data_IF_923584963508
#
_entry.id   IF_923584963508
#
_cell.length_a   1.000
_cell.length_b   1.000
_cell.length_c   1.000
_cell.angle_alpha   90.00
_cell.angle_beta   90.00
_cell.angle_gamma   90.00
#
_symmetry.space_group_name_H-M   'P 1'
#
loop_
_entity.id
_entity.type
_entity.pdbx_description
1 polymer ?
#
# COMPACT_ATOMS: atom_id res chain seq x y z
N UNK A 1 23.66 9.22 3.79
CA UNK A 1 22.59 8.34 3.63
C UNK A 1 21.91 8.81 2.67
N UNK A 2 21.59 7.58 1.89
CA UNK A 2 20.34 7.52 0.65
C UNK A 2 19.22 7.82 1.29
N UNK A 3 18.09 9.07 0.69
CA UNK A 3 17.17 9.38 0.86
C UNK A 3 15.82 8.17 0.91
N UNK A 4 15.17 8.15 2.10
CA UNK A 4 14.42 6.99 2.22
C UNK A 4 13.67 6.72 1.03
N UNK A 5 13.26 5.58 -0.08
CA UNK A 5 12.12 5.35 -0.49
C UNK A 5 10.96 4.95 0.09
N UNK A 6 9.56 5.30 -0.57
CA UNK A 6 8.53 4.79 -0.36
C UNK A 6 7.88 3.96 -1.27
N UNK A 7 7.40 2.87 -0.93
CA UNK A 7 6.57 2.08 -1.97
C UNK A 7 5.28 2.09 -1.86
N UNK A 8 4.29 1.31 -3.00
CA UNK A 8 3.28 1.07 -2.98
C UNK A 8 2.98 0.19 -4.04
N UNK A 9 1.83 -0.89 -3.47
CA UNK A 9 1.87 -2.14 -3.76
C UNK A 9 0.50 -1.78 -5.09
N UNK A 10 0.57 -1.96 -6.26
CA UNK A 10 -0.89 -1.64 -7.44
C UNK A 10 -0.23 -2.43 -8.64
N UNK A 11 -1.36 -3.38 -9.12
CA UNK A 11 -1.23 -3.59 -10.34
C UNK A 11 -0.39 -4.32 -11.01
N UNK A 12 0.39 -5.21 -10.33
CA UNK A 12 1.21 -6.03 -10.91
C UNK A 12 3.08 -4.97 -10.61
N UNK A 13 2.14 -4.40 -9.89
CA UNK A 13 4.00 -3.31 -10.02
C UNK A 13 4.06 -2.50 -8.48
N UNK A 14 5.34 -2.02 -8.46
CA UNK A 14 5.67 -1.45 -7.29
C UNK A 14 5.85 -0.27 -7.87
N UNK A 15 5.23 1.23 -7.06
CA UNK A 15 4.77 2.59 -7.33
C UNK A 15 6.01 2.85 -6.37
N UNK A 16 7.24 3.46 -6.87
CA UNK A 16 8.37 3.63 -6.22
C UNK A 16 8.84 5.45 -5.61
N UNK A 17 8.48 6.11 -4.72
CA UNK A 17 8.71 7.18 -4.65
C UNK A 17 9.94 8.06 -3.63
N UNK A 18 11.29 8.25 -3.76
CA UNK A 18 12.14 9.16 -3.12
C UNK A 18 12.02 9.98 -1.84
N UNK A 19 11.56 10.33 -1.13
CA UNK A 19 11.23 11.36 -0.20
C UNK A 19 11.92 12.38 -1.06
N UNK A 20 12.69 13.06 -1.47
CA UNK A 20 13.40 14.45 -1.85
C UNK A 20 12.78 14.05 -3.74
N UNK A 21 12.00 13.08 -4.34
CA UNK A 21 11.56 13.32 -5.56
C UNK A 21 9.86 13.75 -5.72
N UNK A 22 10.13 14.83 -6.35
CA UNK A 22 8.51 15.28 -6.93
C UNK A 22 7.47 14.03 -7.35
N UNK A 23 8.24 13.30 -8.12
CA UNK A 23 7.08 12.26 -8.99
C UNK A 23 7.63 10.84 -8.85
N UNK A 24 6.51 9.99 -8.27
CA UNK A 24 6.65 8.51 -8.63
C UNK A 24 7.06 7.60 -9.79
N UNK A 25 7.94 7.13 -9.66
CA UNK A 25 8.45 6.17 -10.46
C UNK A 25 7.65 4.39 -10.45
N UNK A 26 7.21 3.78 -11.78
CA UNK A 26 6.74 2.21 -11.58
C UNK A 26 7.51 1.67 -12.17
N UNK A 27 8.10 0.69 -11.38
CA UNK A 27 8.16 -0.81 -11.83
C UNK A 27 7.06 -1.89 -11.89
N UNK A 28 7.03 -2.37 -13.26
CA UNK A 28 6.49 -3.02 -13.51
C UNK A 28 6.58 -4.57 -13.80
N UNK A 29 5.90 -5.47 -12.83
CA UNK A 29 6.20 -6.96 -13.03
C UNK A 29 5.40 -7.38 -14.14
N UNK A 30 5.83 -7.19 -15.36
CA UNK A 30 5.01 -7.51 -16.95
C UNK A 30 4.91 -9.39 -17.03
N UNK A 31 5.69 -10.05 -16.68
CA UNK A 31 5.69 -11.46 -16.75
C UNK A 31 4.92 -12.22 -15.81
N UNK A 32 4.56 -11.51 -14.61
CA UNK A 32 3.54 -12.30 -13.99
C UNK A 32 2.14 -12.10 -14.33
N UNK A 33 1.19 -13.48 -14.37
CA UNK A 33 0.18 -13.47 -14.54
C UNK A 33 -0.67 -13.03 -13.49
N UNK A 34 -1.94 -11.73 -14.25
CA UNK A 34 -3.14 -11.61 -12.96
C UNK A 34 -3.94 -12.85 -13.22
N UNK A 35 -3.90 -13.59 -11.62
CA UNK A 35 -4.65 -14.38 -11.30
C UNK A 35 -5.63 -14.17 -10.40
N UNK A 36 -6.56 -14.25 -10.40
CA UNK A 36 -8.16 -14.01 -9.55
C UNK A 36 -7.55 -14.58 -8.43
N UNK A 37 -8.00 -13.98 -7.08
CA UNK A 37 -7.07 -14.02 -5.48
C UNK A 37 -5.92 -14.68 -4.88
N UNK A 38 -4.86 -14.45 -6.34
CA UNK A 38 -3.81 -14.77 -5.79
C UNK A 38 -2.98 -13.19 -6.04
N UNK A 39 -2.72 -12.62 -5.21
CA UNK A 39 -1.86 -11.50 -4.89
C UNK A 39 -0.22 -11.75 -5.64
N UNK A 40 0.18 -10.31 -7.02
CA UNK A 40 1.43 -10.67 -7.73
C UNK A 40 2.46 -10.82 -6.77
N UNK A 41 2.56 -10.60 -5.47
CA UNK A 41 3.80 -10.69 -4.58
C UNK A 41 4.15 -12.17 -4.31
N UNK A 42 3.30 -12.69 -4.56
CA UNK A 42 3.67 -13.82 -4.48
C UNK A 42 4.25 -14.76 -5.82
N UNK A 43 4.04 -14.41 -6.65
CA UNK A 43 4.78 -14.73 -7.91
C UNK A 43 6.12 -14.49 -8.10
N UNK A 44 6.91 -13.58 -7.03
CA UNK A 44 8.03 -12.65 -7.09
C UNK A 44 9.25 -14.28 -6.31
N UNK A 45 8.77 -15.15 -5.84
CA UNK A 45 9.70 -15.86 -5.51
C UNK A 45 9.97 -17.23 -5.84
N UNK A 46 8.65 -17.42 -7.20
CA UNK A 46 8.94 -17.91 -8.25
C UNK A 46 10.02 -17.93 -8.97
N UNK A 47 10.20 -16.56 -9.81
CA UNK A 47 11.23 -15.90 -10.07
C UNK A 47 12.19 -14.68 -9.99
N UNK A 48 12.73 -15.39 -8.14
CA UNK A 48 13.08 -14.35 -7.29
C UNK A 48 14.43 -13.59 -7.55
N UNK A 49 15.61 -14.53 -8.11
CA UNK A 49 16.60 -13.92 -8.72
C UNK A 49 16.52 -13.14 -9.80
N UNK A 50 15.26 -13.53 -10.71
CA UNK A 50 15.38 -12.63 -12.08
C UNK A 50 14.71 -11.15 -11.19
N UNK A 51 13.30 -11.06 -10.62
CA UNK A 51 12.86 -10.20 -10.14
C UNK A 51 14.15 -9.22 -9.11
N UNK A 52 14.92 -9.80 -8.39
CA UNK A 52 15.86 -9.07 -7.55
C UNK A 52 16.63 -8.50 -8.37
N UNK A 53 17.42 -8.84 -9.50
CA UNK A 53 18.50 -8.05 -10.56
C UNK A 53 17.50 -7.52 -10.97
N UNK A 54 16.38 -7.58 -12.08
CA UNK A 54 15.83 -6.44 -12.55
C UNK A 54 15.17 -5.22 -11.75
N UNK A 55 14.71 -5.56 -10.65
CA UNK A 55 14.44 -4.82 -9.73
C UNK A 55 15.32 -3.74 -8.81
N UNK A 56 16.86 -4.45 -8.61
CA UNK A 56 17.42 -3.17 -8.25
C UNK A 56 18.53 -2.96 -9.35
N UNK A 57 18.00 -2.99 -10.81
CA UNK A 57 18.33 -2.27 -11.66
C UNK A 57 17.97 -1.13 -11.71
N UNK A 58 15.98 -1.11 -11.75
CA UNK A 58 14.97 -0.52 -11.62
C UNK A 58 15.80 0.87 -10.60
N UNK A 59 15.32 0.46 -9.63
CA UNK A 59 16.15 0.90 -8.07
C UNK A 59 17.39 2.16 -8.47
N UNK A 60 18.26 1.70 -9.12
CA UNK A 60 19.85 2.38 -9.12
C UNK A 60 19.54 3.07 -10.47
N UNK A 61 19.11 2.63 -11.31
CA UNK A 61 18.73 3.83 -12.85
C UNK A 61 17.76 4.88 -13.01
N UNK A 62 16.80 4.65 -11.90
CA UNK A 62 15.34 5.28 -12.10
C UNK A 62 15.30 6.19 -10.63
N UNK A 63 15.54 5.30 -9.62
CA UNK A 63 15.51 5.95 -8.27
C UNK A 63 16.64 6.85 -7.90
N UNK A 64 17.84 6.71 -7.91
CA UNK A 64 18.81 7.21 -7.17
C UNK A 64 19.74 7.83 -8.32
N UNK A 65 19.77 8.09 -9.48
CA UNK A 65 20.37 8.42 -10.73
C UNK A 65 21.60 6.79 -10.27
N UNK A 66 22.42 7.31 -11.59
CA UNK A 66 23.39 6.73 -12.26
C UNK A 66 24.83 6.75 -11.02
N UNK A 67 24.43 7.88 -10.19
CA UNK A 67 25.84 8.43 -8.49
C UNK A 67 26.29 7.21 -8.55
N UNK A 68 27.43 7.04 -7.72
CA UNK A 68 28.54 6.04 -7.57
C UNK A 68 28.10 5.77 -6.32
N UNK A 69 27.48 6.55 -5.22
CA UNK A 69 26.99 6.64 -3.91
C UNK A 69 24.97 6.01 -4.36
N UNK A 70 24.26 5.60 -5.44
CA UNK A 70 23.44 4.88 -5.55
C UNK A 70 23.71 3.09 -6.00
N UNK A 71 25.12 3.02 -6.38
CA UNK A 71 25.60 1.80 -6.43
C UNK A 71 25.93 0.92 -5.34
N UNK A 72 26.21 1.70 -3.84
CA UNK A 72 26.88 1.34 -3.20
C UNK A 72 26.34 1.38 -1.55
N UNK A 73 25.00 2.47 -1.59
CA UNK A 73 24.50 2.52 -0.62
C UNK A 73 23.23 2.26 -0.80
N UNK A 74 22.87 1.32 0.34
CA UNK A 74 21.00 0.84 0.41
C UNK A 74 20.69 2.07 1.12
N UNK A 75 19.12 2.54 0.43
CA UNK A 75 18.14 3.17 1.13
C UNK A 75 17.54 2.91 2.30
N UNK A 76 16.75 3.47 3.57
CA UNK A 76 15.97 2.90 4.54
C UNK A 76 14.04 3.01 3.30
N UNK A 77 14.02 1.59 3.44
CA UNK A 77 12.25 1.13 2.66
C UNK A 77 11.05 1.59 3.36
N UNK A 78 10.05 2.45 3.29
CA UNK A 78 9.12 2.60 3.91
C UNK A 78 7.81 2.08 2.60
N UNK A 79 7.58 0.65 3.36
CA UNK A 79 6.47 0.08 2.43
C UNK A 79 4.90 0.12 2.50
N UNK A 80 3.89 0.32 2.09
CA UNK A 80 3.05 0.32 1.86
C UNK A 80 2.25 -0.61 1.36
N UNK A 81 1.68 -1.44 2.10
CA UNK A 81 1.45 -3.15 1.85
C UNK A 81 -0.53 -3.21 2.03
N UNK A 82 -1.12 -3.82 1.39
CA UNK A 82 -2.16 -4.17 1.06
C UNK A 82 -2.45 -4.97 2.70
N UNK A 83 -3.75 -4.05 2.90
CA UNK A 83 -4.64 -4.12 3.95
C UNK A 83 -4.63 -5.78 4.50
N UNK A 84 -5.22 -6.56 3.70
CA UNK A 84 -4.88 -7.62 3.75
C UNK A 84 -4.29 -8.88 4.02
N UNK A 85 -2.53 -8.46 3.68
CA UNK A 85 -1.29 -8.72 3.71
C UNK A 85 -1.37 -9.62 5.22
N UNK A 86 -1.32 -10.82 4.86
CA UNK A 86 -0.76 -12.34 6.32
C UNK A 86 1.04 -11.74 6.46
N UNK A 87 1.27 -11.85 8.07
CA UNK A 87 2.31 -11.46 8.67
C UNK A 87 3.61 -12.60 7.96
N UNK A 88 3.64 -13.59 7.25
CA UNK A 88 4.54 -14.26 6.72
C UNK A 88 4.94 -13.77 5.33
N UNK A 89 3.66 -12.78 4.39
CA UNK A 89 3.80 -12.13 3.53
C UNK A 89 4.28 -10.61 3.62
N UNK A 90 4.03 -10.04 4.86
CA UNK A 90 4.82 -9.06 5.11
C UNK A 90 6.38 -9.50 5.38
N UNK A 91 6.68 -10.21 5.86
CA UNK A 91 8.04 -10.96 6.53
C UNK A 91 9.31 -11.06 4.77
N UNK A 92 8.21 -11.65 3.47
CA UNK A 92 8.64 -12.04 2.39
C UNK A 92 8.76 -10.10 1.78
N UNK A 93 7.93 -9.80 2.07
CA UNK A 93 7.72 -8.62 1.73
C UNK A 93 9.38 -7.41 1.91
N UNK A 94 9.37 -7.67 3.26
CA UNK A 94 11.02 -7.27 4.17
C UNK A 94 12.12 -7.90 3.32
N UNK A 95 11.89 -9.14 2.89
CA UNK A 95 13.31 -9.71 2.69
C UNK A 95 13.58 -9.19 1.43
N UNK A 96 12.35 -9.14 0.93
CA UNK A 96 13.26 -9.03 -1.29
C UNK A 96 13.81 -7.36 -1.13
N UNK A 97 12.76 -6.58 -0.27
CA UNK A 97 13.36 -4.97 -0.69
C UNK A 97 15.06 -4.53 0.56
N UNK A 98 15.18 -6.07 1.42
CA UNK A 98 16.60 -5.87 1.98
C UNK A 98 17.47 -6.53 1.20
N UNK A 99 17.03 -7.42 0.89
CA UNK A 99 18.16 -7.93 -0.81
C UNK A 99 18.00 -7.10 -2.02
N UNK A 100 17.40 -5.94 -2.02
CA UNK A 100 17.40 -5.52 -3.48
C UNK A 100 17.67 -4.13 -3.18
N UNK A 101 17.23 -2.96 -2.42
CA UNK A 101 17.57 -1.50 -2.55
C UNK A 101 17.84 -1.26 -1.03
N UNK A 102 17.35 -1.88 0.24
CA UNK A 102 17.59 -1.56 1.24
C UNK A 102 18.10 -2.17 2.94
N UNK A 103 18.82 -1.25 3.49
CA UNK A 103 19.06 -1.89 4.95
C UNK A 103 18.41 -2.41 6.02
N UNK A 104 16.90 -1.22 5.97
CA UNK A 104 16.17 -1.54 6.99
C UNK A 104 14.51 -1.26 6.24
N UNK A 105 14.03 -1.76 6.61
CA UNK A 105 12.42 -1.73 5.84
C UNK A 105 11.71 -1.79 6.87
N UNK A 106 10.36 -0.59 6.69
CA UNK A 106 9.08 -0.71 7.63
C UNK A 106 7.78 -0.74 6.58
N UNK A 107 7.10 -1.60 7.13
CA UNK A 107 6.02 -1.85 6.90
C UNK A 107 4.73 -1.89 7.11
N UNK A 108 3.40 -0.90 6.75
CA UNK A 108 3.03 -0.06 7.19
C UNK A 108 1.17 -0.56 6.48
N UNK A 109 0.23 -0.91 6.64
CA UNK A 109 -0.72 -1.43 6.20
C UNK A 109 -1.48 0.36 5.58
N UNK A 110 -2.16 0.32 4.38
CA UNK A 110 -2.14 1.25 3.39
C UNK A 110 -3.85 1.80 4.20
N UNK A 111 -4.55 1.06 4.87
CA UNK A 111 -5.71 1.86 5.12
C UNK A 111 -5.14 3.28 6.28
N UNK A 112 -4.03 2.95 6.96
CA UNK A 112 -3.44 4.01 8.15
C UNK A 112 -2.75 5.33 7.46
N UNK A 113 -2.54 4.86 6.26
CA UNK A 113 -2.11 6.29 5.17
C UNK A 113 -2.64 7.09 4.51
N UNK A 114 -4.53 6.69 4.37
CA UNK A 114 -4.96 7.35 3.36
C UNK A 114 -5.41 8.91 4.55
N UNK A 115 -5.24 9.13 5.42
CA UNK A 115 -5.42 9.98 6.18
C UNK A 115 -5.15 10.59 6.98
N UNK A 116 -3.78 10.39 7.63
CA UNK A 116 -2.96 10.14 8.94
C UNK A 116 -3.09 11.25 9.70
N UNK A 117 -3.39 12.61 8.90
CA UNK A 117 -3.48 13.69 9.65
C UNK A 117 -5.15 13.73 10.11
N UNK A 118 -5.72 13.03 10.10
CA UNK A 118 -6.95 12.92 10.88
C UNK A 118 -6.76 12.19 12.09
N UNK A 119 -7.83 12.43 13.11
CA UNK A 119 -7.84 11.76 14.38
C UNK A 119 -8.51 10.57 13.86
N UNK A 120 -9.73 10.17 13.33
CA UNK A 120 -10.29 9.43 13.15
C UNK A 120 -10.82 8.98 11.76
N UNK A 121 -11.33 7.88 11.12
CA UNK A 121 -11.62 7.81 10.05
C UNK A 121 -12.16 6.49 9.43
N UNK A 122 -12.65 6.08 8.28
CA UNK A 122 -13.22 4.77 7.94
C UNK A 122 -12.23 4.61 6.86
N UNK A 123 -11.17 3.90 6.69
CA UNK A 123 -10.53 3.08 5.15
C UNK A 123 -11.39 1.98 4.70
N UNK A 124 -12.04 2.02 3.49
CA UNK A 124 -12.31 0.91 2.68
C UNK A 124 -11.50 0.70 1.61
N UNK A 125 -10.71 -1.10 1.68
CA UNK A 125 -9.74 -1.28 0.73
C UNK A 125 -9.98 -2.69 -0.26
N UNK A 126 -10.04 -2.32 -1.25
CA UNK A 126 -10.16 -3.19 -2.25
C UNK A 126 -8.82 -3.93 -2.78
N UNK A 127 -8.97 -4.99 -2.35
CA UNK A 127 -7.49 -5.97 -3.08
C UNK A 127 -8.02 -7.42 -3.73
N UNK A 128 -6.63 -7.79 -4.46
CA UNK A 128 -6.88 -8.59 -5.27
C UNK A 128 -8.23 -10.29 -4.81
N UNK A 129 -8.31 -9.92 -3.25
CA UNK A 129 -8.50 -11.31 -2.28
C UNK A 129 -10.00 -10.92 -1.95
N UNK A 130 -9.97 -9.50 -1.73
CA UNK A 130 -11.04 -9.18 -0.41
C UNK A 130 -11.27 -7.65 -0.60
N UNK A 131 -12.49 -7.44 0.06
CA UNK A 131 -12.87 -6.11 0.39
C UNK A 131 -12.31 -5.62 2.07
N UNK A 132 -11.86 -5.06 2.42
CA UNK A 132 -11.59 -4.73 3.91
C UNK A 132 -11.90 -3.45 4.42
N UNK A 133 -12.72 -3.02 5.36
CA UNK A 133 -13.52 -2.23 6.15
C UNK A 133 -12.66 -2.14 7.31
N UNK A 134 -11.77 -0.87 7.62
CA UNK A 134 -11.04 -0.69 8.98
C UNK A 134 -11.45 0.70 9.48
N UNK A 135 -11.96 0.64 10.88
CA UNK A 135 -12.16 1.78 11.74
C UNK A 135 -10.82 2.39 12.13
N UNK A 136 -10.39 3.43 11.63
CA UNK A 136 -8.90 3.99 12.28
C UNK A 136 -9.19 5.38 13.33
N UNK A 137 -8.74 4.83 14.45
CA UNK A 137 -8.71 6.45 15.45
C UNK A 137 -7.22 6.06 15.84
N UNK A 138 -6.76 7.08 16.52
CA UNK A 138 -5.45 7.62 16.69
C UNK A 138 -4.13 7.34 15.94
N UNK A 139 -4.52 7.25 14.77
CA UNK A 139 -3.31 6.56 13.73
C UNK A 139 -3.11 4.73 13.59
N UNK A 140 -4.48 4.43 14.70
CA UNK A 140 -4.50 2.50 14.89
C UNK A 140 -5.73 2.07 14.62
N UNK A 141 -5.83 0.72 13.94
CA UNK A 141 -6.92 -0.07 13.55
C UNK A 141 -7.58 -0.37 14.72
N UNK A 142 -8.70 0.02 15.19
CA UNK A 142 -9.74 -0.40 16.01
C UNK A 142 -10.42 -1.38 15.87
N UNK A 143 -11.26 -1.74 14.68
CA UNK A 143 -11.49 -2.78 14.56
C UNK A 143 -11.80 -2.86 12.79
N UNK A 144 -12.23 -4.31 12.24
CA UNK A 144 -12.13 -4.38 10.70
C UNK A 144 -12.62 -5.44 10.23
N UNK A 145 -13.77 -5.11 9.53
CA UNK A 145 -14.70 -6.49 8.64
C UNK A 145 -13.59 -6.82 7.52
N UNK A 146 -13.55 -8.14 7.09
CA UNK A 146 -13.14 -8.70 6.13
C UNK A 146 -14.05 -9.11 5.51
N UNK A 147 -14.46 -8.52 4.06
CA UNK A 147 -15.59 -9.73 2.88
C UNK A 147 -14.79 -10.07 1.89
N UNK A 148 -15.85 -10.91 1.27
CA UNK A 148 -15.75 -11.45 0.20
C UNK A 148 -15.19 -10.71 -1.06
N UNK A 149 -14.59 -11.08 -2.23
CA UNK A 149 -14.36 -9.94 -3.37
C UNK A 149 -15.57 -10.19 -4.31
N UNK A 150 -16.32 -9.66 -3.71
CA UNK A 150 -17.35 -9.07 -4.77
C UNK A 150 -18.02 -7.71 -4.58
N UNK A 151 -18.81 -7.87 -5.59
CA UNK A 151 -19.52 -6.71 -5.70
C UNK A 151 -20.79 -6.17 -4.68
N UNK A 152 -20.73 -5.31 -3.98
CA UNK A 152 -21.49 -4.79 -2.98
C UNK A 152 -21.99 -3.55 -3.65
N UNK A 153 -23.65 -3.42 -3.14
CA UNK A 153 -23.88 -2.24 -2.97
C UNK A 153 -23.81 -0.48 -2.28
N UNK A 154 -23.43 0.26 -2.05
CA UNK A 154 -23.19 1.35 -1.41
C UNK A 154 -23.55 1.28 -0.12
N UNK A 155 -25.50 0.56 -0.15
CA UNK A 155 -25.83 0.40 1.15
C UNK A 155 -25.64 -0.74 1.78
N UNK A 156 -25.44 -1.99 1.36
CA UNK A 156 -24.83 -3.31 2.21
C UNK A 156 -23.61 -2.06 2.61
N UNK A 157 -22.21 -1.95 1.65
CA UNK A 157 -21.39 -1.08 2.38
C UNK A 157 -21.68 -0.03 3.70
N UNK A 158 -22.42 0.37 3.60
CA UNK A 158 -23.18 1.70 4.94
C UNK A 158 -23.59 0.31 6.45
N UNK A 159 -24.21 -0.69 5.77
CA UNK A 159 -24.76 -1.37 6.47
C UNK A 159 -23.77 -1.61 7.45
N UNK A 160 -22.53 -2.76 6.41
CA UNK A 160 -21.11 -3.29 7.57
C UNK A 160 -20.70 -2.19 7.92
N UNK A 161 -20.28 -1.03 7.86
CA UNK A 161 -19.61 0.26 8.43
C UNK A 161 -20.16 0.93 9.73
N UNK A 162 -21.57 0.45 9.58
CA UNK A 162 -22.37 0.56 10.87
C UNK A 162 -22.21 -0.89 12.36
N UNK A 163 -22.11 -1.62 11.73
CA UNK A 163 -21.69 -2.75 12.11
C UNK A 163 -20.61 -2.53 12.76
N UNK A 164 -19.81 -2.25 12.08
CA UNK A 164 -18.10 -2.07 12.71
C UNK A 164 -17.88 -1.19 13.80
N UNK A 165 -19.05 -0.15 13.71
CA UNK A 165 -18.95 0.94 14.72
C UNK A 165 -19.54 0.55 15.74
N UNK A 166 -20.40 -0.57 15.71
CA UNK A 166 -21.47 -1.01 16.86
C UNK A 166 -22.49 0.30 17.03
N UNK A 167 -23.49 0.59 15.91
CA UNK A 167 -24.53 1.33 16.30
C UNK A 167 -24.11 2.76 16.75
N UNK A 168 -22.87 2.96 17.20
CA UNK A 168 -22.40 4.39 17.74
C UNK A 168 -22.55 5.27 16.91
N UNK A 169 -23.32 6.64 17.58
CA UNK A 169 -23.60 7.70 16.70
C UNK A 169 -22.46 8.48 15.70
N UNK A 170 -21.92 7.72 15.20
CA UNK A 170 -20.83 8.39 14.61
C UNK A 170 -20.80 8.84 13.50
N UNK A 171 -22.00 9.26 12.74
CA UNK A 171 -22.70 9.31 11.29
C UNK A 171 -21.87 9.86 10.57
N UNK A 172 -21.00 10.68 10.74
CA UNK A 172 -20.25 11.64 9.91
C UNK A 172 -18.34 11.07 9.79
N UNK A 173 -18.23 10.04 10.09
CA UNK A 173 -16.49 9.41 9.76
C UNK A 173 -16.09 9.60 8.71
N UNK A 174 -15.68 10.62 8.43
CA UNK A 174 -14.80 10.66 6.81
C UNK A 174 -14.56 8.86 6.23
N UNK A 175 -15.26 8.73 4.94
CA UNK A 175 -14.76 7.53 4.58
C UNK A 175 -13.44 7.77 3.79
N UNK A 176 -12.75 7.00 2.92
CA UNK A 176 -11.37 6.87 2.24
C UNK A 176 -11.65 5.67 1.55
N UNK A 177 -11.51 5.75 0.15
CA UNK A 177 -11.67 4.42 -0.51
C UNK A 177 -9.84 4.43 -0.95
N UNK A 178 -9.29 3.06 -1.12
CA UNK A 178 -7.84 2.81 -1.63
C UNK A 178 -8.39 1.18 -2.27
N UNK A 179 -7.31 1.02 -3.61
CA UNK A 179 -7.39 0.06 -4.04
C UNK A 179 -7.82 -0.47 -5.62
N UNK A 180 -8.44 -1.54 -5.72
CA UNK A 180 -8.76 -2.02 -7.17
C UNK A 180 -10.03 -1.89 -7.79
N UNK A 181 -11.21 -1.03 -8.49
CA UNK A 181 -12.53 -1.01 -8.84
C UNK A 181 -13.57 -0.70 -7.88
N UNK A 182 -12.63 0.62 -6.98
CA UNK A 182 -13.43 1.60 -6.32
C UNK A 182 -14.61 2.58 -6.94
N UNK A 183 -14.26 2.98 -8.22
CA UNK A 183 -14.63 4.17 -9.42
C UNK A 183 -16.23 4.53 -8.72
N UNK A 184 -16.83 3.07 -9.04
CA UNK A 184 -18.40 3.23 -8.25
C UNK A 184 -18.92 3.48 -7.31
N UNK A 185 -18.15 3.47 -6.14
CA UNK A 185 -18.10 3.87 -4.93
C UNK A 185 -17.91 5.21 -4.64
N UNK A 186 -17.93 6.66 -5.06
CA UNK A 186 -17.57 7.70 -5.01
C UNK A 186 -18.39 8.25 -4.13
N UNK A 187 -19.90 7.97 -3.87
CA UNK A 187 -20.68 8.36 -3.31
C UNK A 187 -20.77 8.04 -1.90
N UNK A 188 -20.20 6.45 -1.35
CA UNK A 188 -19.81 6.50 -0.29
C UNK A 188 -19.12 7.49 0.04
N UNK A 189 -17.46 7.83 -0.72
CA UNK A 189 -16.03 7.96 0.69
C UNK A 189 -15.41 8.70 -0.60
N UNK A 190 -14.08 9.16 -0.21
CA UNK A 190 -13.25 10.09 -1.08
C UNK A 190 -11.96 8.58 -1.82
N UNK A 191 -12.11 8.82 -2.71
CA UNK A 191 -10.60 7.86 -3.44
C UNK A 191 -9.37 8.30 -3.49
N UNK A 192 -8.66 7.77 -3.04
CA UNK A 192 -6.86 7.64 -2.63
C UNK A 192 -6.27 7.30 -3.43
N UNK A 193 -5.63 8.37 -4.19
CA UNK A 193 -4.93 7.71 -5.32
C UNK A 193 -3.55 7.37 -4.71
N UNK A 194 -2.66 6.39 -5.08
CA UNK A 194 -1.13 5.45 -4.18
C UNK A 194 -0.36 6.52 -4.37
N UNK A 195 -0.24 7.50 -5.22
CA UNK A 195 0.55 8.94 -4.96
C UNK A 195 0.45 9.84 -3.65
N UNK A 196 -1.00 10.10 -3.16
CA UNK A 196 -1.46 10.82 -2.18
C UNK A 196 -0.67 9.90 -1.17
N UNK A 197 -1.34 8.46 -1.00
CA UNK A 197 -1.13 7.22 -0.02
C UNK A 197 0.43 7.51 0.41
N UNK A 198 1.75 7.87 -0.84
CA UNK A 198 3.02 8.14 -0.48
C UNK A 198 3.61 9.05 -0.07
N UNK A 199 2.85 10.29 -0.35
CA UNK A 199 3.19 11.70 0.31
C UNK A 199 2.49 11.96 1.76
N UNK A 200 1.47 11.47 2.19
CA UNK A 200 0.99 11.06 3.04
C UNK A 200 2.22 10.15 4.29
N UNK A 201 3.09 8.78 3.68
CA UNK A 201 3.67 8.30 4.35
C UNK A 201 5.33 9.21 4.46
N UNK A 202 5.20 9.79 3.51
CA UNK A 202 6.68 10.80 3.62
C UNK A 202 5.95 12.08 4.84
N UNK A 203 4.78 12.51 4.38
CA UNK A 203 4.75 13.66 5.98
C UNK A 203 4.71 12.81 7.10
N UNK A 204 4.25 11.65 7.13
CA UNK A 204 4.52 11.09 8.31
C UNK A 204 5.60 10.57 9.29
N UNK A 205 6.36 10.37 8.20
CA UNK A 205 7.97 10.06 8.51
C UNK A 205 8.78 11.25 8.46
N UNK A 206 8.58 12.67 8.41
CA UNK A 206 8.98 13.64 8.66
C UNK A 206 8.34 14.58 9.90
N UNK A 207 7.18 14.10 9.73
CA UNK A 207 7.03 14.79 11.62
C UNK A 207 7.43 14.24 12.42
#
# INVERSE_FOLDING_TARGET
MISPVYVIFRNNSFICRMADSLSPSTFRFREIPDLPNIPFYHHIWSEFLKYKKTFSKFFRDELTGKSWAGMILKSHAYVAVPDDMLEFEKVLTIEFFMQTCSRKVDVKPECLLLAPQLEEYIAVSRTCRMLVISHIHAGSIKGRLYLENNEYTVEELKTFIAELLDDRDRADLPIFLNGEDLEQYLSLGTLIEPRIILQNYINLKRA
#
